data_IF_894062014243
#
_entry.id   IF_894062014243
#
_cell.length_a   1.000
_cell.length_b   1.000
_cell.length_c   1.000
_cell.angle_alpha   90.00
_cell.angle_beta   90.00
_cell.angle_gamma   90.00
#
_symmetry.space_group_name_H-M   'P 1'
#
loop_
_entity.id
_entity.type
_entity.pdbx_description
1 polymer ?
#
# COMPACT_ATOMS: atom_id res chain seq x y z
N UNK A 1 30.03 -111.06 -43.07
CA UNK A 1 28.81 -111.05 -42.39
C UNK A 1 29.11 -109.89 -41.06
N UNK A 2 30.72 -109.42 -41.08
CA UNK A 2 30.93 -107.82 -40.69
C UNK A 2 30.50 -106.68 -40.73
N UNK A 3 29.53 -106.77 -42.22
CA UNK A 3 29.31 -105.31 -42.67
C UNK A 3 27.79 -104.98 -42.39
N UNK A 4 27.23 -105.82 -41.47
CA UNK A 4 25.55 -106.09 -41.12
C UNK A 4 25.89 -105.43 -39.47
N UNK A 5 26.57 -105.42 -38.91
CA UNK A 5 26.70 -105.52 -37.30
C UNK A 5 26.94 -103.93 -37.33
N UNK A 6 28.22 -103.14 -38.11
CA UNK A 6 28.35 -102.02 -37.92
C UNK A 6 27.33 -101.18 -38.16
N UNK A 7 26.14 -101.37 -38.95
CA UNK A 7 25.09 -100.42 -39.92
C UNK A 7 24.49 -100.03 -38.42
N UNK A 8 23.84 -101.70 -37.73
CA UNK A 8 23.13 -101.79 -36.77
C UNK A 8 23.72 -101.20 -35.46
N UNK A 9 24.82 -100.59 -35.15
CA UNK A 9 25.47 -100.20 -34.54
C UNK A 9 25.12 -98.63 -34.89
N UNK A 10 25.77 -98.33 -35.91
CA UNK A 10 25.44 -96.61 -36.27
C UNK A 10 23.65 -96.39 -35.89
N UNK A 11 22.93 -97.53 -36.70
CA UNK A 11 21.77 -96.77 -36.48
C UNK A 11 21.22 -96.85 -35.37
N UNK A 12 21.66 -97.36 -34.30
CA UNK A 12 21.43 -97.35 -32.59
C UNK A 12 22.07 -95.77 -32.29
N UNK A 13 23.34 -95.66 -32.34
CA UNK A 13 23.35 -94.34 -32.15
C UNK A 13 22.99 -93.26 -32.38
N UNK A 14 22.74 -92.84 -33.73
CA UNK A 14 21.67 -92.31 -34.35
C UNK A 14 19.95 -91.86 -33.68
N UNK A 15 19.48 -92.81 -33.31
CA UNK A 15 18.40 -92.98 -32.51
C UNK A 15 18.70 -92.35 -31.37
N UNK A 16 19.30 -92.81 -30.27
CA UNK A 16 19.88 -92.21 -28.97
C UNK A 16 19.85 -90.78 -29.20
N UNK A 17 21.03 -90.10 -30.18
CA UNK A 17 21.40 -88.62 -30.72
C UNK A 17 20.20 -88.20 -30.60
N UNK A 18 19.04 -88.51 -31.63
CA UNK A 18 17.69 -87.96 -32.00
C UNK A 18 16.96 -87.93 -30.55
N UNK A 19 16.32 -89.23 -29.47
CA UNK A 19 15.77 -89.14 -28.97
C UNK A 19 16.33 -88.23 -27.58
N UNK A 20 17.95 -88.09 -27.25
CA UNK A 20 18.30 -86.91 -26.71
C UNK A 20 17.56 -85.79 -26.91
N UNK A 21 18.08 -85.47 -28.31
CA UNK A 21 17.56 -83.72 -28.91
C UNK A 21 15.85 -83.49 -28.89
N UNK A 22 15.12 -84.35 -28.90
CA UNK A 22 14.08 -84.62 -28.60
C UNK A 22 13.48 -84.06 -27.16
N UNK A 23 13.84 -84.60 -26.15
CA UNK A 23 13.79 -84.23 -25.05
C UNK A 23 14.34 -83.32 -24.43
N UNK A 24 15.72 -82.77 -25.03
CA UNK A 24 16.16 -81.40 -25.09
C UNK A 24 15.37 -80.27 -25.34
N UNK A 25 14.83 -80.14 -26.24
CA UNK A 25 13.36 -79.69 -27.04
C UNK A 25 12.31 -79.25 -26.12
N UNK A 26 12.08 -80.36 -25.56
CA UNK A 26 10.67 -80.86 -24.92
C UNK A 26 11.08 -80.03 -23.60
N UNK A 27 12.33 -80.13 -22.80
CA UNK A 27 12.67 -79.40 -21.71
C UNK A 27 12.44 -78.16 -21.87
N UNK A 28 13.11 -77.56 -23.31
CA UNK A 28 13.64 -76.03 -23.42
C UNK A 28 12.09 -75.31 -23.38
N UNK A 29 10.90 -75.55 -24.10
CA UNK A 29 9.59 -75.47 -23.86
C UNK A 29 8.86 -75.44 -22.63
N UNK A 30 9.01 -76.37 -21.89
CA UNK A 30 8.31 -76.36 -20.95
C UNK A 30 8.59 -75.29 -19.61
N UNK A 31 7.63 -74.51 -19.94
CA UNK A 31 7.19 -73.22 -18.82
C UNK A 31 7.44 -74.08 -17.13
N UNK A 32 8.43 -73.57 -16.71
CA UNK A 32 8.78 -74.14 -15.13
C UNK A 32 7.46 -73.70 -14.30
N UNK A 33 5.92 -73.68 -14.55
CA UNK A 33 5.27 -73.05 -13.38
C UNK A 33 5.23 -74.09 -12.19
N UNK A 34 5.71 -74.20 -11.47
CA UNK A 34 6.27 -74.59 -10.38
C UNK A 34 5.64 -74.27 -8.80
N UNK A 35 4.55 -74.53 -8.09
CA UNK A 35 4.02 -73.65 -7.31
C UNK A 35 4.91 -73.16 -5.99
N UNK A 36 6.12 -73.48 -6.14
CA UNK A 36 7.04 -73.04 -5.36
C UNK A 36 7.81 -71.46 -5.78
N UNK A 37 7.89 -71.67 -7.93
CA UNK A 37 7.98 -70.48 -8.37
C UNK A 37 6.88 -68.95 -8.23
N UNK A 38 5.37 -69.71 -8.22
CA UNK A 38 4.26 -68.89 -7.92
C UNK A 38 4.39 -68.28 -7.11
N UNK A 39 5.10 -68.72 -5.76
CA UNK A 39 4.92 -68.44 -4.19
C UNK A 39 6.30 -66.97 -4.01
N UNK A 40 6.93 -67.73 -5.00
CA UNK A 40 8.30 -66.62 -4.90
C UNK A 40 8.09 -65.37 -5.60
N UNK A 41 7.53 -65.67 -6.29
CA UNK A 41 7.14 -64.09 -6.97
C UNK A 41 5.92 -63.32 -6.41
N UNK A 42 4.95 -63.90 -5.85
CA UNK A 42 3.95 -63.28 -4.27
C UNK A 42 4.71 -62.77 -3.56
N UNK A 43 5.85 -63.14 -3.22
CA UNK A 43 6.75 -63.07 -2.06
C UNK A 43 7.09 -61.38 -2.40
N UNK A 44 8.17 -61.55 -3.90
CA UNK A 44 8.51 -60.45 -4.19
C UNK A 44 7.78 -59.23 -5.12
N UNK A 45 6.72 -59.54 -5.40
CA UNK A 45 5.80 -58.43 -5.33
C UNK A 45 5.17 -58.02 -4.14
N UNK A 46 5.14 -58.74 -3.23
CA UNK A 46 4.12 -57.91 -1.97
C UNK A 46 5.49 -57.11 -1.03
N UNK A 47 6.54 -57.87 -1.39
CA UNK A 47 7.91 -56.55 -0.85
C UNK A 47 8.34 -55.71 -1.88
N UNK A 48 7.64 -55.38 -2.89
CA UNK A 48 8.01 -54.05 -3.38
C UNK A 48 6.94 -53.67 -3.42
N UNK A 49 5.48 -54.01 -3.09
CA UNK A 49 4.47 -53.43 -3.14
C UNK A 49 4.97 -52.50 -1.63
N UNK A 50 5.64 -53.10 -0.53
CA UNK A 50 5.60 -52.63 0.74
C UNK A 50 6.51 -51.43 0.77
N UNK A 51 7.88 -51.49 -0.26
CA UNK A 51 9.28 -50.88 -0.48
C UNK A 51 8.14 -49.42 -1.55
N UNK A 52 7.59 -49.32 -2.03
CA UNK A 52 6.47 -48.23 -3.28
C UNK A 52 5.85 -47.86 -2.69
N UNK A 53 5.14 -48.21 -1.02
CA UNK A 53 4.37 -47.89 -0.04
C UNK A 53 5.56 -46.58 0.99
N UNK A 54 6.34 -47.04 1.03
CA UNK A 54 7.45 -45.97 2.16
C UNK A 54 7.71 -44.91 1.28
N UNK A 55 8.18 -45.65 -0.25
CA UNK A 55 8.67 -44.16 -0.64
C UNK A 55 7.27 -43.13 -0.90
N UNK A 56 6.36 -44.10 -1.41
CA UNK A 56 4.93 -42.90 -1.74
C UNK A 56 4.68 -42.09 -0.51
N UNK A 57 4.90 -42.67 0.84
CA UNK A 57 4.58 -41.72 2.01
C UNK A 57 5.54 -40.75 2.18
N UNK A 58 6.82 -41.01 2.05
CA UNK A 58 8.30 -40.55 2.53
C UNK A 58 7.61 -38.88 1.31
N UNK A 59 6.69 -38.97 0.20
CA UNK A 59 7.12 -37.76 -1.00
C UNK A 59 6.07 -37.50 -0.35
N UNK A 60 4.94 -37.97 0.36
CA UNK A 60 3.42 -37.12 0.79
C UNK A 60 3.89 -36.58 2.08
N UNK A 61 4.87 -36.67 3.05
CA UNK A 61 4.87 -36.20 3.94
C UNK A 61 6.06 -35.01 3.66
N UNK A 62 7.12 -34.57 2.62
CA UNK A 62 7.55 -34.17 2.12
C UNK A 62 6.49 -32.80 1.85
N UNK A 63 5.61 -33.17 0.59
CA UNK A 63 4.13 -32.64 0.17
C UNK A 63 3.82 -31.47 1.19
N UNK A 64 2.90 -32.26 2.34
CA UNK A 64 2.46 -31.91 3.14
C UNK A 64 3.13 -31.03 4.09
N UNK A 65 4.50 -30.88 4.41
CA UNK A 65 5.57 -30.00 4.51
C UNK A 65 5.69 -28.47 4.03
N UNK A 66 5.96 -29.33 2.89
CA UNK A 66 5.80 -27.73 2.06
C UNK A 66 4.49 -27.36 1.59
N UNK A 67 3.22 -27.66 1.62
CA UNK A 67 2.33 -26.97 2.04
C UNK A 67 1.48 -26.54 3.10
N UNK A 68 2.61 -26.91 4.48
CA UNK A 68 2.58 -26.40 5.80
C UNK A 68 3.51 -25.21 5.89
N UNK A 69 4.80 -25.31 4.89
CA UNK A 69 5.14 -23.94 5.15
C UNK A 69 4.79 -22.88 4.22
N UNK A 70 4.12 -23.07 2.80
CA UNK A 70 3.45 -22.43 2.37
C UNK A 70 2.37 -21.66 2.83
N UNK A 71 1.73 -22.48 3.77
CA UNK A 71 0.24 -22.26 4.32
C UNK A 71 0.76 -21.18 5.77
N UNK A 72 2.13 -21.29 6.27
CA UNK A 72 2.26 -20.74 7.23
C UNK A 72 3.11 -19.17 6.73
N UNK A 73 3.51 -19.13 5.12
CA UNK A 73 3.83 -17.82 4.60
C UNK A 73 2.70 -17.35 4.23
N UNK A 74 1.77 -18.45 3.89
CA UNK A 74 0.60 -17.63 3.34
C UNK A 74 -0.25 -16.79 4.73
N UNK A 75 -0.16 -17.27 5.85
CA UNK A 75 -0.51 -16.20 6.78
C UNK A 75 -0.57 -14.19 6.63
N UNK A 76 -1.77 -14.12 5.93
CA UNK A 76 -1.85 -13.07 6.19
C UNK A 76 -2.01 -12.54 7.37
N UNK A 77 -1.04 -11.32 7.68
CA UNK A 77 -0.95 -10.55 8.74
C UNK A 77 -2.53 -9.85 9.12
N UNK A 78 -3.20 -9.98 10.12
CA UNK A 78 -4.26 -9.62 10.49
C UNK A 78 -3.66 -8.41 11.41
N UNK A 79 -3.24 -7.99 11.30
CA UNK A 79 -2.98 -6.82 11.51
C UNK A 79 -3.78 -5.79 11.51
N UNK A 80 -4.44 -4.94 12.29
CA UNK A 80 -5.82 -4.32 12.36
C UNK A 80 -5.50 -3.01 12.04
N UNK A 81 -5.72 -2.14 11.35
CA UNK A 81 -4.80 -0.49 10.47
C UNK A 81 -4.62 0.30 11.57
N UNK A 82 -4.06 0.88 12.20
CA UNK A 82 -3.99 1.63 13.12
C UNK A 82 -4.43 2.98 12.26
N UNK A 83 -6.10 3.02 13.42
CA UNK A 83 -6.34 4.19 12.70
C UNK A 83 -6.15 5.72 13.11
N UNK A 84 -6.09 6.62 13.22
CA UNK A 84 -5.92 8.24 13.55
C UNK A 84 -6.66 8.88 13.36
N UNK A 85 -7.77 9.32 14.41
CA UNK A 85 -9.10 10.54 13.96
C UNK A 85 -8.15 12.38 14.35
N UNK A 86 -8.37 12.74 14.00
CA UNK A 86 -8.54 14.32 14.59
C UNK A 86 -9.77 15.03 14.35
N UNK A 87 -10.08 14.95 15.78
CA UNK A 87 -11.56 15.49 16.48
C UNK A 87 -11.16 16.33 17.27
N UNK A 88 -10.02 17.00 16.95
CA UNK A 88 -9.95 18.62 17.95
C UNK A 88 -10.35 19.85 17.11
N UNK A 89 -10.14 21.15 17.50
CA UNK A 89 -10.16 22.07 16.74
C UNK A 89 -8.95 22.27 15.82
N UNK A 90 -7.98 22.12 15.92
CA UNK A 90 -6.50 22.63 15.64
C UNK A 90 -5.90 20.99 14.68
N UNK A 91 -5.45 21.60 13.40
CA UNK A 91 -4.21 20.67 12.66
C UNK A 91 -3.53 19.37 14.09
N UNK A 92 -3.32 18.14 13.46
CA UNK A 92 -2.65 17.30 14.41
C UNK A 92 -1.58 16.96 13.64
N UNK A 93 -0.43 16.97 13.94
CA UNK A 93 1.02 16.48 13.64
C UNK A 93 1.39 15.29 13.89
N UNK A 94 1.78 14.22 12.73
CA UNK A 94 2.39 12.96 12.80
C UNK A 94 3.16 12.64 12.16
N UNK A 95 3.87 11.84 12.68
CA UNK A 95 5.64 11.32 11.97
C UNK A 95 5.15 10.39 12.01
N UNK A 96 5.56 9.55 10.66
CA UNK A 96 5.76 8.10 10.32
C UNK A 96 7.30 7.44 10.45
N UNK A 97 7.02 6.35 10.89
CA UNK A 97 8.03 5.35 11.05
C UNK A 97 9.82 5.83 9.84
N UNK A 98 8.97 6.03 8.81
CA UNK A 98 9.95 5.97 7.57
C UNK A 98 10.35 7.60 7.39
N UNK A 99 10.00 8.73 8.66
CA UNK A 99 10.81 9.74 8.81
C UNK A 99 9.58 11.01 8.44
N UNK A 100 9.28 10.59 6.90
CA UNK A 100 7.57 11.38 7.11
C UNK A 100 6.72 12.03 7.50
N UNK A 101 6.32 13.01 7.34
CA UNK A 101 5.34 13.86 8.41
C UNK A 101 4.02 13.73 7.68
N UNK A 102 3.11 14.28 8.51
CA UNK A 102 1.88 14.18 7.86
C UNK A 102 1.27 15.10 9.14
N UNK A 103 -0.20 15.88 8.48
CA UNK A 103 -0.35 17.20 9.23
C UNK A 103 -1.96 17.44 8.46
N UNK A 104 -2.57 16.49 9.68
CA UNK A 104 -4.16 16.16 9.56
C UNK A 104 -4.98 17.16 10.31
N UNK A 105 -5.84 17.56 8.96
CA UNK A 105 -6.90 18.68 9.44
C UNK A 105 -8.07 18.23 9.91
N UNK A 106 -8.73 18.86 10.84
CA UNK A 106 -9.98 18.34 11.53
C UNK A 106 -10.74 17.62 11.06
N UNK A 107 -11.67 16.95 11.74
CA UNK A 107 -12.75 15.76 11.24
C UNK A 107 -11.81 15.36 9.98
N UNK A 108 -10.68 14.83 9.98
CA UNK A 108 -9.86 14.05 9.39
C UNK A 108 -9.53 12.61 9.55
N UNK A 109 -9.73 11.50 9.02
CA UNK A 109 -9.09 9.96 9.98
C UNK A 109 -7.68 9.51 8.88
N UNK A 110 -6.96 8.96 9.49
CA UNK A 110 -5.72 8.48 8.29
C UNK A 110 -5.27 7.03 9.01
N UNK A 111 -5.40 6.19 8.48
CA UNK A 111 -4.98 5.23 8.96
C UNK A 111 -4.14 4.25 8.20
N UNK A 112 -3.07 3.46 8.78
CA UNK A 112 -2.12 2.50 7.87
C UNK A 112 -1.56 1.25 8.72
N UNK A 113 -1.08 0.76 8.10
CA UNK A 113 -0.60 -0.93 8.52
C UNK A 113 0.92 -0.69 9.01
N UNK A 114 1.58 -0.85 10.04
CA UNK A 114 2.99 -0.94 10.52
C UNK A 114 3.62 -1.86 9.62
N UNK A 115 2.97 -2.92 9.16
CA UNK A 115 3.77 -4.46 8.40
C UNK A 115 3.93 -3.70 6.61
N UNK A 116 2.65 -2.67 6.35
CA UNK A 116 2.64 -2.44 4.93
C UNK A 116 3.56 -0.80 4.71
N UNK A 117 4.82 -0.94 4.85
CA UNK A 117 5.51 0.07 4.97
C UNK A 117 5.39 1.19 3.97
N UNK A 118 4.99 2.33 4.16
CA UNK A 118 4.93 3.62 3.28
C UNK A 118 3.32 3.47 2.88
N UNK A 119 2.44 3.48 3.20
CA UNK A 119 0.81 2.85 2.92
C UNK A 119 0.01 3.66 3.90
N UNK A 120 -1.04 3.97 3.30
CA UNK A 120 -1.94 4.90 4.47
C UNK A 120 -2.90 5.25 3.52
N UNK A 121 -4.53 5.18 4.18
CA UNK A 121 -5.43 5.63 3.68
C UNK A 121 -6.29 6.70 4.54
N UNK A 122 -6.48 7.59 3.34
CA UNK A 122 -7.16 8.70 4.05
C UNK A 122 -8.29 9.76 3.89
N UNK A 123 -9.18 10.01 4.92
CA UNK A 123 -10.85 10.33 4.62
C UNK A 123 -10.75 11.96 5.46
N UNK A 124 -11.02 13.21 4.50
CA UNK A 124 -10.72 14.18 5.14
C UNK A 124 -9.61 14.81 4.23
N UNK A 125 -8.97 15.91 5.41
CA UNK A 125 -7.60 16.96 4.53
C UNK A 125 -6.38 16.30 5.08
N UNK A 126 -5.19 15.92 4.41
CA UNK A 126 -4.11 15.96 5.28
C UNK A 126 -2.99 16.04 4.23
N UNK A 127 -2.38 17.15 4.88
CA UNK A 127 -0.82 17.47 4.06
C UNK A 127 0.15 16.61 4.63
N UNK A 128 1.34 16.17 3.42
CA UNK A 128 2.07 15.32 3.38
C UNK A 128 3.57 16.13 3.11
N UNK A 129 4.57 15.34 4.09
CA UNK A 129 5.81 15.25 3.62
C UNK A 129 6.59 14.56 3.77
N UNK A 130 6.69 13.92 2.54
CA UNK A 130 6.92 12.28 2.43
C UNK A 130 8.40 12.40 2.11
N UNK A 131 9.52 11.79 3.00
CA UNK A 131 10.76 11.37 2.99
C UNK A 131 11.23 11.10 1.74
N UNK A 132 12.09 11.37 1.28
CA UNK A 132 12.88 11.31 -0.36
C UNK A 132 13.13 9.39 -0.11
N UNK A 133 12.63 8.72 -1.12
CA UNK A 133 13.40 7.27 -0.92
C UNK A 133 12.71 6.71 -2.49
N UNK A 134 14.04 6.51 -3.40
CA UNK A 134 13.51 5.99 -4.86
C UNK A 134 12.93 4.79 -4.87
N UNK A 135 13.50 4.01 -3.99
CA UNK A 135 13.17 2.19 -4.22
C UNK A 135 11.88 2.10 -3.84
N UNK A 136 11.08 2.74 -2.48
CA UNK A 136 10.02 2.31 -2.08
C UNK A 136 8.98 3.75 -1.81
N UNK A 137 8.17 3.71 -2.92
CA UNK A 137 7.14 4.83 -2.94
C UNK A 137 5.78 4.50 -1.64
N UNK A 138 5.82 5.89 -1.72
CA UNK A 138 4.78 6.36 -0.91
C UNK A 138 3.16 6.24 -1.68
N UNK A 139 2.35 5.50 -0.86
CA UNK A 139 0.81 5.67 -1.33
C UNK A 139 -0.18 5.74 -0.39
N UNK A 140 -1.09 7.33 -0.88
CA UNK A 140 -2.14 7.47 -0.09
C UNK A 140 -3.02 7.31 -0.57
N UNK A 141 -4.40 6.32 -0.26
CA UNK A 141 -5.22 6.07 -0.84
C UNK A 141 -6.22 6.82 -0.40
N UNK A 142 -7.17 7.33 -1.26
CA UNK A 142 -8.39 7.82 -1.22
C UNK A 142 -9.79 7.05 -1.55
N UNK A 143 -10.81 7.73 -1.09
CA UNK A 143 -12.24 6.72 -2.25
C UNK A 143 -12.12 6.59 -3.30
N UNK A 144 -11.49 7.71 -4.35
CA UNK A 144 -11.51 7.99 -5.92
C UNK A 144 -10.47 7.91 -6.35
N UNK A 145 -9.22 8.22 -5.47
CA UNK A 145 -7.60 8.52 -6.35
C UNK A 145 -6.55 8.03 -5.31
N UNK A 146 -5.71 7.08 -5.63
CA UNK A 146 -4.18 6.86 -5.30
C UNK A 146 -3.55 7.73 -5.94
N UNK A 147 -2.78 7.96 -4.32
CA UNK A 147 -1.12 9.18 -4.55
C UNK A 147 -0.06 8.22 -4.54
N UNK A 148 0.28 8.24 -5.57
CA UNK A 148 2.01 7.88 -5.19
C UNK A 148 2.99 8.48 -5.91
N UNK A 149 3.94 8.83 -4.81
CA UNK A 149 5.04 9.78 -4.44
C UNK A 149 6.41 8.83 -4.10
N UNK A 150 7.73 9.36 -4.11
CA UNK A 150 9.22 9.20 -4.18
C UNK A 150 9.81 10.45 -3.35
N UNK A 151 8.97 11.18 -2.38
CA UNK A 151 9.61 12.58 -1.88
C UNK A 151 9.32 13.98 -2.20
N UNK A 152 7.84 13.65 -1.48
CA UNK A 152 7.19 14.79 -2.44
C UNK A 152 6.03 15.48 -1.05
N UNK A 153 6.07 16.88 -1.67
CA UNK A 153 5.20 17.42 -0.50
C UNK A 153 4.27 17.67 -1.15
N UNK A 154 2.69 17.39 -0.71
CA UNK A 154 1.44 17.48 -1.02
C UNK A 154 0.37 17.96 -0.34
N UNK A 155 -1.00 17.82 -0.74
CA UNK A 155 -2.01 18.11 -0.14
C UNK A 155 -2.84 17.31 -0.39
N UNK A 156 -3.73 16.47 -0.04
CA UNK A 156 -4.72 15.91 -0.15
C UNK A 156 -6.21 16.11 0.49
N UNK A 157 -7.51 16.71 -0.12
CA UNK A 157 -8.64 16.53 0.42
C UNK A 157 -9.74 15.78 -0.28
N UNK A 158 -10.06 15.09 0.33
CA UNK A 158 -11.21 14.01 0.11
C UNK A 158 -12.19 13.87 1.49
N UNK A 159 -13.30 14.56 1.43
CA UNK A 159 -14.14 14.92 2.57
C UNK A 159 -15.40 13.83 1.65
N UNK A 160 -15.61 12.74 2.33
CA UNK A 160 -16.67 12.21 1.91
C UNK A 160 -18.11 12.63 1.54
N UNK A 161 -18.94 14.05 2.23
CA UNK A 161 -19.72 14.69 1.79
C UNK A 161 -19.90 15.94 0.51
N UNK A 162 -18.28 15.86 0.11
CA UNK A 162 -18.09 16.14 -1.14
C UNK A 162 -17.72 15.61 -2.77
N UNK A 163 -18.30 16.19 -3.35
CA UNK A 163 -18.36 15.50 -4.50
C UNK A 163 -17.08 15.27 -5.22
N UNK A 164 -15.72 16.40 -4.68
CA UNK A 164 -14.20 16.14 -5.29
C UNK A 164 -13.66 15.70 -4.79
N UNK A 165 -12.69 15.29 -5.01
CA UNK A 165 -11.32 14.53 -4.27
C UNK A 165 -10.41 15.55 -4.89
N UNK A 166 -8.92 16.46 -4.32
CA UNK A 166 -8.07 16.74 -4.78
C UNK A 166 -6.88 16.78 -4.19
N UNK A 167 -5.84 16.76 -5.15
CA UNK A 167 -4.89 16.81 -4.83
C UNK A 167 -3.48 17.40 -5.72
N UNK A 168 -2.87 18.30 -4.46
CA UNK A 168 -2.04 19.46 -4.88
C UNK A 168 -0.55 19.57 -4.41
N UNK A 169 -0.07 19.72 -5.46
CA UNK A 169 1.68 19.21 -5.24
C UNK A 169 2.44 20.30 -5.25
N UNK A 170 3.29 20.62 -4.06
CA UNK A 170 4.09 21.51 -3.83
C UNK A 170 5.63 21.58 -4.67
N UNK A 171 6.13 19.68 -4.11
CA UNK A 171 7.51 19.87 -4.35
C UNK A 171 7.26 18.32 -5.19
N UNK A 172 8.57 17.98 -5.92
CA UNK A 172 8.69 16.68 -5.86
C UNK A 172 7.69 15.95 -7.19
N UNK A 173 7.41 14.84 -7.53
CA UNK A 173 6.64 13.79 -8.48
C UNK A 173 5.47 13.32 -7.76
N UNK A 174 4.82 13.39 -8.14
CA UNK A 174 3.21 12.71 -8.04
C UNK A 174 2.67 12.05 -9.07
N UNK A 175 2.47 10.70 -8.78
CA UNK A 175 1.46 9.69 -9.96
C UNK A 175 0.33 9.45 -9.46
N UNK A 176 -1.06 9.88 -9.73
CA UNK A 176 -2.05 10.01 -9.14
C UNK A 176 -3.08 8.37 -10.23
N UNK A 177 -3.95 7.94 -9.37
CA UNK A 177 -4.78 7.09 -9.99
C UNK A 177 -5.99 7.08 -9.55
N UNK A 178 -7.17 7.18 -10.62
CA UNK A 178 -8.48 7.18 -10.47
C UNK A 178 -9.22 5.95 -10.59
N UNK A 179 -9.84 5.78 -10.23
CA UNK A 179 -11.11 4.72 -9.74
C UNK A 179 -11.28 4.14 -11.06
N UNK A 180 -11.32 4.69 -12.55
CA UNK A 180 -11.48 4.10 -13.67
C UNK A 180 -9.65 3.64 -14.15
N UNK A 181 -8.62 3.62 -13.14
CA UNK A 181 -7.47 3.09 -13.71
C UNK A 181 -6.66 3.91 -14.54
N UNK A 182 -6.90 5.04 -14.86
CA UNK A 182 -6.59 6.35 -15.44
C UNK A 182 -5.23 7.16 -14.76
N UNK A 183 -4.43 7.07 -15.48
CA UNK A 183 -2.89 7.20 -14.76
C UNK A 183 -2.40 9.40 -15.19
N UNK A 184 -2.82 9.88 -14.04
CA UNK A 184 -2.26 11.12 -14.36
C UNK A 184 -0.99 11.29 -13.42
N UNK A 185 -0.34 12.48 -13.96
CA UNK A 185 0.78 13.16 -13.52
C UNK A 185 0.39 14.46 -13.28
N UNK A 186 1.06 15.21 -12.57
CA UNK A 186 1.19 16.83 -12.15
C UNK A 186 2.00 17.29 -11.86
N UNK A 187 2.57 18.62 -11.82
CA UNK A 187 4.04 19.08 -11.46
C UNK A 187 3.79 20.24 -10.35
N UNK A 188 4.72 20.20 -9.72
CA UNK A 188 4.57 21.63 -8.35
C UNK A 188 4.04 22.71 -9.09
N UNK A 189 2.80 23.12 -7.95
CA UNK A 189 1.86 24.50 -8.58
C UNK A 189 0.66 23.83 -9.27
N UNK A 190 0.68 22.90 -9.14
CA UNK A 190 -0.70 22.05 -9.93
C UNK A 190 -1.66 21.62 -8.67
N UNK A 191 -3.19 21.35 -9.04
CA UNK A 191 -4.10 20.66 -8.27
C UNK A 191 -4.81 19.89 -9.44
N UNK A 192 -4.58 18.28 -9.04
CA UNK A 192 -5.22 17.69 -9.77
C UNK A 192 -7.46 17.55 -9.07
N UNK A 193 -8.02 17.53 -9.59
CA UNK A 193 -9.80 17.20 -8.86
C UNK A 193 -10.32 16.45 -9.43
N UNK A 194 -10.88 15.23 -9.13
CA UNK A 194 -11.33 14.41 -9.89
C UNK A 194 -12.71 14.52 -8.90
N UNK A 195 -13.40 14.74 -9.87
CA UNK A 195 -15.46 14.42 -9.45
C UNK A 195 -16.08 12.94 -9.46
N UNK A 196 -16.53 12.70 -8.54
CA UNK A 196 -17.39 11.63 -8.41
C UNK A 196 -18.43 11.00 -8.75
N UNK A 197 -19.21 12.38 -9.43
CA UNK A 197 -20.36 11.96 -9.90
C UNK A 197 -20.65 11.92 -11.76
N UNK A 198 -18.86 12.99 -11.78
CA UNK A 198 -19.24 12.90 -13.97
C UNK A 198 -18.13 12.00 -13.93
N UNK A 199 -17.08 11.84 -12.70
CA UNK A 199 -15.88 10.73 -13.72
C UNK A 199 -15.36 11.69 -14.27
N UNK A 200 -15.09 13.40 -14.15
CA UNK A 200 -14.18 14.04 -15.02
C UNK A 200 -13.36 14.60 -13.55
N UNK A 201 -11.94 14.34 -14.94
CA UNK A 201 -10.73 15.02 -13.89
C UNK A 201 -10.38 16.24 -14.47
N UNK A 202 -9.84 17.24 -13.66
CA UNK A 202 -9.39 18.36 -14.11
C UNK A 202 -7.78 18.60 -13.68
N UNK A 203 -6.94 19.88 -14.49
CA UNK A 203 -6.29 20.10 -13.57
C UNK A 203 -5.90 21.68 -13.32
N UNK A 204 -5.42 22.51 -12.70
CA UNK A 204 -5.35 23.51 -12.49
C UNK A 204 -4.32 23.93 -11.84
N UNK A 205 -3.42 25.49 -12.68
CA UNK A 205 -2.92 25.99 -11.84
C UNK A 205 -3.26 26.84 -10.16
N UNK A 206 -2.19 26.39 -9.49
CA UNK A 206 -2.78 26.96 -7.95
C UNK A 206 -1.84 27.57 -7.31
N UNK A 207 -1.71 28.88 -6.79
CA UNK A 207 -0.43 29.89 -5.96
C UNK A 207 -0.27 28.83 -4.78
N UNK A 208 0.99 28.10 -4.77
CA UNK A 208 1.53 27.42 -3.96
C UNK A 208 1.42 28.17 -2.76
N UNK A 209 1.94 29.18 -2.34
CA UNK A 209 1.97 30.44 -0.99
C UNK A 209 1.02 30.51 -0.41
N UNK A 210 -0.63 30.15 -1.01
CA UNK A 210 -1.80 30.35 -0.41
C UNK A 210 -2.70 29.50 0.07
N UNK A 211 -2.47 27.87 -0.42
CA UNK A 211 -2.16 26.75 0.41
C UNK A 211 -1.90 26.18 1.17
N UNK A 212 -0.62 26.54 1.25
CA UNK A 212 0.45 26.05 2.42
C UNK A 212 0.26 26.52 4.18
N UNK A 213 -1.00 27.50 4.26
CA UNK A 213 -0.92 28.42 5.20
C UNK A 213 -1.34 27.87 6.32
N UNK A 214 -2.42 26.52 6.49
CA UNK A 214 -2.77 25.86 7.53
C UNK A 214 -2.38 24.52 7.96
N UNK A 215 -1.00 23.95 7.42
CA UNK A 215 -0.10 23.30 7.60
C UNK A 215 0.81 23.43 8.57
N UNK A 216 1.26 24.81 8.33
CA UNK A 216 2.88 25.28 9.52
C UNK A 216 2.25 25.63 10.24
N UNK A 217 0.86 25.80 10.88
CA UNK A 217 0.48 26.73 11.92
C UNK A 217 0.88 28.03 11.64
N UNK A 218 0.92 28.51 10.69
CA UNK A 218 1.79 30.06 9.59
C UNK A 218 0.56 30.47 8.32
N UNK A 219 0.24 31.58 8.83
CA UNK A 219 -0.63 32.33 7.37
C UNK A 219 0.85 33.23 7.20
N UNK A 220 0.97 32.93 5.66
CA UNK A 220 1.82 33.65 4.46
C UNK A 220 1.00 34.84 3.95
N UNK A 221 1.56 35.75 3.99
CA UNK A 221 0.73 37.17 3.54
C UNK A 221 1.81 37.75 3.11
N UNK A 222 1.15 37.93 1.38
CA UNK A 222 2.05 38.47 0.55
C UNK A 222 0.76 39.30 -0.49
N UNK A 223 1.12 40.71 0.39
CA UNK A 223 0.46 42.03 0.28
C UNK A 223 -0.71 41.95 -0.14
N UNK A 224 -1.48 41.37 1.10
CA UNK A 224 -2.87 40.71 1.36
C UNK A 224 -3.58 42.12 2.27
N UNK A 225 -5.01 42.30 1.69
CA UNK A 225 -5.51 43.42 2.61
C UNK A 225 -6.00 42.84 4.09
N UNK A 226 -6.03 43.74 4.67
CA UNK A 226 -6.75 43.63 6.46
C UNK A 226 -7.59 42.61 6.20
N UNK A 227 -8.23 43.50 5.92
CA UNK A 227 -9.55 42.51 5.28
C UNK A 227 -10.00 41.46 5.38
N UNK A 228 -8.80 40.81 4.43
CA UNK A 228 -8.25 39.04 4.09
C UNK A 228 -7.95 38.82 4.90
N UNK A 229 -6.84 39.47 5.82
CA UNK A 229 -6.19 38.61 6.78
C UNK A 229 -7.18 38.32 8.17
N UNK A 230 -7.93 39.21 8.58
CA UNK A 230 -8.71 39.51 9.67
C UNK A 230 -10.06 38.24 9.56
N UNK A 231 -10.58 38.03 8.50
CA UNK A 231 -11.07 37.23 7.81
C UNK A 231 -10.88 35.42 8.33
N UNK A 232 -9.36 35.54 7.41
CA UNK A 232 -8.89 34.20 7.56
C UNK A 232 -8.59 33.73 8.84
N UNK A 233 -7.93 34.98 9.99
CA UNK A 233 -7.52 35.00 11.40
C UNK A 233 -8.84 34.61 12.37
N UNK A 234 -10.04 35.16 12.01
CA UNK A 234 -11.36 35.08 12.66
C UNK A 234 -12.05 33.39 11.77
N UNK A 235 -11.53 33.34 10.96
CA UNK A 235 -12.54 31.34 10.67
C UNK A 235 -11.21 30.64 11.63
N UNK A 236 -9.74 30.85 11.49
CA UNK A 236 -9.01 29.68 12.58
C UNK A 236 -9.34 29.73 13.66
N UNK A 237 -9.74 30.81 14.62
CA UNK A 237 -9.29 30.85 15.64
C UNK A 237 -11.20 30.93 16.20
N UNK A 238 -12.45 30.66 15.29
CA UNK A 238 -14.19 31.17 15.57
C UNK A 238 -14.33 32.24 16.26
N UNK A 239 -13.69 33.53 15.97
CA UNK A 239 -14.11 34.76 16.47
C UNK A 239 -14.42 35.24 15.57
N UNK A 240 -14.64 36.98 16.05
CA UNK A 240 -15.22 37.95 14.68
C UNK A 240 -14.50 39.25 15.41
N UNK A 241 -14.14 39.74 14.46
CA UNK A 241 -13.57 41.23 14.18
C UNK A 241 -14.18 42.60 13.78
N UNK A 242 -14.59 43.11 14.78
CA UNK A 242 -16.01 44.72 14.41
C UNK A 242 -14.32 45.28 14.16
N UNK A 243 -14.57 45.83 13.52
CA UNK A 243 -13.87 46.62 12.64
C UNK A 243 -14.12 48.82 12.95
N UNK A 244 -13.94 49.56 13.09
CA UNK A 244 -14.38 51.01 13.92
C UNK A 244 -13.85 52.04 12.83
N UNK A 245 -12.44 51.62 12.13
CA UNK A 245 -12.01 52.71 11.03
C UNK A 245 -12.22 51.84 9.91
N UNK A 246 -12.48 52.16 9.09
CA UNK A 246 -12.58 51.33 7.61
C UNK A 246 -11.21 51.26 7.12
N UNK A 247 -10.72 52.46 7.11
CA UNK A 247 -8.74 52.79 6.90
C UNK A 247 -8.38 51.47 7.20
N UNK A 248 -8.59 50.74 8.39
CA UNK A 248 -7.74 49.30 8.66
C UNK A 248 -7.75 48.14 7.86
N UNK A 249 -9.18 48.19 7.10
CA UNK A 249 -9.44 47.06 6.47
C UNK A 249 -8.27 47.38 4.47
N UNK A 250 -8.05 48.81 4.77
CA UNK A 250 -7.67 48.73 3.42
C UNK A 250 -6.13 48.51 3.42
N UNK A 251 -5.48 48.47 4.74
CA UNK A 251 -3.73 48.45 4.99
C UNK A 251 -3.65 46.95 4.47
N UNK A 252 -2.17 47.25 4.07
CA UNK A 252 -1.51 46.02 2.98
C UNK A 252 -0.71 45.56 4.14
N UNK A 253 -0.91 44.25 4.07
CA UNK A 253 0.45 42.81 5.08
C UNK A 253 0.67 42.13 4.77
N UNK A 254 2.28 42.21 4.65
CA UNK A 254 3.38 40.93 4.00
C UNK A 254 3.96 40.90 5.24
N UNK A 255 4.44 39.55 5.25
CA UNK A 255 5.27 38.87 6.73
C UNK A 255 4.35 37.52 6.96
N UNK A 256 4.81 36.68 8.08
CA UNK A 256 4.54 35.46 8.05
C UNK A 256 3.77 35.48 9.82
N UNK A 257 1.98 35.00 9.78
CA UNK A 257 2.09 34.60 11.54
C UNK A 257 2.05 33.56 11.95
N UNK A 258 1.91 33.24 12.23
CA UNK A 258 1.99 31.79 13.64
C UNK A 258 0.44 31.70 14.24
N UNK A 259 -0.13 30.43 13.64
CA UNK A 259 -1.56 30.37 14.20
C UNK A 259 -1.18 29.43 15.28
N UNK A 260 -0.03 28.88 15.94
CA UNK A 260 -0.37 27.63 16.85
C UNK A 260 -0.17 28.86 18.16
N UNK A 261 -0.42 29.80 17.99
CA UNK A 261 -0.47 30.80 19.12
C UNK A 261 -2.21 31.36 20.10
N UNK A 262 -2.01 31.77 20.57
CA UNK A 262 -3.38 32.24 21.45
C UNK A 262 -3.82 33.86 20.48
N UNK A 263 -4.65 34.27 19.76
CA UNK A 263 -4.99 35.09 18.24
C UNK A 263 -5.15 36.79 19.56
N UNK A 264 -4.24 36.46 20.19
CA UNK A 264 -3.56 37.79 21.60
C UNK A 264 -2.33 38.20 20.57
N UNK A 265 -1.86 37.24 20.48
CA UNK A 265 -0.30 37.03 19.92
C UNK A 265 -0.46 37.70 18.58
N UNK A 266 -1.48 37.47 17.57
CA UNK A 266 -1.80 38.79 16.04
C UNK A 266 -2.31 39.86 16.50
N UNK A 267 -3.02 39.98 18.07
CA UNK A 267 -3.54 41.35 17.81
C UNK A 267 -2.35 42.40 18.94
N UNK A 268 -1.45 41.96 19.36
CA UNK A 268 -0.16 42.59 19.72
C UNK A 268 0.62 43.04 18.43
N UNK A 269 0.93 41.63 17.47
CA UNK A 269 2.20 42.03 16.55
C UNK A 269 1.03 43.29 15.36
N UNK A 270 -0.35 43.26 15.35
CA UNK A 270 -0.69 44.69 14.25
C UNK A 270 -0.73 45.43 15.06
N UNK A 271 -1.06 45.52 16.26
CA UNK A 271 -0.97 46.65 17.09
C UNK A 271 0.83 47.77 17.16
N UNK A 272 1.35 46.85 17.17
CA UNK A 272 2.90 47.27 16.72
C UNK A 272 3.19 48.19 15.27
N UNK A 273 2.86 47.07 14.31
CA UNK A 273 3.36 46.98 13.54
C UNK A 273 2.41 48.12 12.50
N UNK A 274 1.09 48.49 12.64
CA UNK A 274 0.15 49.25 11.48
C UNK A 274 -0.67 50.24 12.75
N UNK A 275 0.36 50.35 13.99
CA UNK A 275 -1.24 51.27 14.82
C UNK A 275 -2.47 51.28 15.21
N UNK A 276 -2.76 50.33 15.35
CA UNK A 276 -4.12 49.12 15.58
C UNK A 276 -4.34 48.88 17.25
N UNK A 277 -5.00 50.07 17.76
CA UNK A 277 -5.44 49.00 18.88
C UNK A 277 -6.81 48.23 19.30
N UNK A 278 -6.95 47.28 19.71
CA UNK A 278 -7.84 46.17 20.43
C UNK A 278 -8.30 46.16 21.11
N UNK A 279 -9.69 45.95 21.23
CA UNK A 279 -10.22 45.58 22.91
C UNK A 279 -11.33 44.31 22.68
N UNK A 280 -11.20 43.37 23.76
CA UNK A 280 -11.64 42.05 23.72
C UNK A 280 -13.58 42.65 23.84
N UNK A 281 -14.25 42.25 23.33
CA UNK A 281 -15.37 42.71 23.87
C UNK A 281 -16.81 41.44 24.53
N UNK A 282 -15.93 40.30 24.34
CA UNK A 282 -16.47 39.18 24.65
C UNK A 282 -15.60 37.85 24.05
N UNK A 283 -15.33 36.60 24.59
CA UNK A 283 -14.70 35.10 24.13
C UNK A 283 -14.45 34.70 22.71
N UNK A 284 -15.60 35.30 22.15
CA UNK A 284 -15.44 35.46 20.33
C UNK A 284 -15.80 36.55 19.58
N UNK A 285 -15.16 38.14 20.21
CA UNK A 285 -15.20 39.17 19.33
C UNK A 285 -14.79 40.36 19.81
N UNK A 286 -14.08 40.67 19.06
CA UNK A 286 -12.63 42.01 19.60
C UNK A 286 -13.03 42.78 18.50
N UNK A 287 -13.04 44.06 19.07
CA UNK A 287 -12.99 45.62 18.58
C UNK A 287 -11.71 45.86 18.22
N UNK A 288 -11.47 46.79 16.74
CA UNK A 288 -10.30 46.75 16.29
C UNK A 288 -10.23 48.66 15.61
N UNK A 289 -9.72 49.49 16.18
CA UNK A 289 -9.82 50.99 15.89
C UNK A 289 -7.72 51.19 15.46
N UNK A 290 -8.07 52.43 15.08
CA UNK A 290 -6.59 53.19 15.04
C UNK A 290 -6.39 53.84 16.03
N UNK A 291 -4.87 53.80 16.58
CA UNK A 291 -4.13 54.31 17.72
C UNK A 291 -4.74 55.97 17.46
N UNK A 292 -4.97 56.73 17.99
CA UNK A 292 -4.81 58.04 18.19
C UNK A 292 -3.25 58.98 17.85
#
# INVERSE_FOLDING_TARGET
MKKTSLKNAKSLKEQIEKKVEELWLESKNKEINTPLEKETWLRIKKSTKKHQRYLYAKIAAVFVGLIGIVGLLMQTDNSQPIQITNNGTTPKHLNLDDGSSVILNRNSSLSYHPEISRTVSITGEAYFDIKKDSLNPFKVHTSAVTVKVYGTSFNVYSFPKDQTTQVSLYSGKVQLENTAGKLTKIIPGQTYSYNHTTHQETIKDHNIQKQIDWTHSKIICHEISMNKLLKKIANYYAITFQVEDSEINKKLVSGSFRVDKDVEDFLEMIKFSHNISYKKLNEHTYLLKINP
#
